data_IF_183879428894
#
_entry.id   IF_183879428894
#
_cell.length_a   1.000
_cell.length_b   1.000
_cell.length_c   1.000
_cell.angle_alpha   90.00
_cell.angle_beta   90.00
_cell.angle_gamma   90.00
#
_symmetry.space_group_name_H-M   'P 1'
#
loop_
_entity.id
_entity.type
_entity.pdbx_description
1 polymer ?
#
# COMPACT_ATOMS: atom_id res chain seq x y z
N UNK A 1 103.91 3.18 60.12
CA UNK A 1 105.59 4.10 60.33
C UNK A 1 105.35 4.71 59.82
N UNK A 2 104.94 6.50 59.75
CA UNK A 2 105.32 7.56 60.60
C UNK A 2 106.15 8.85 59.80
N UNK A 3 106.03 9.76 60.57
CA UNK A 3 107.42 10.87 60.09
C UNK A 3 107.26 11.17 58.51
N UNK A 4 107.24 12.47 58.43
CA UNK A 4 107.07 14.10 59.04
C UNK A 4 107.75 14.85 58.11
N UNK A 5 106.77 15.95 57.51
CA UNK A 5 107.07 17.39 58.03
C UNK A 5 108.37 17.73 58.03
N UNK A 6 108.27 19.50 57.79
CA UNK A 6 109.00 20.28 57.96
C UNK A 6 110.49 20.49 56.48
N UNK A 7 110.64 21.91 56.12
CA UNK A 7 110.30 23.08 56.64
C UNK A 7 111.13 24.04 55.44
N UNK A 8 110.34 25.31 55.01
CA UNK A 8 110.74 26.56 54.77
C UNK A 8 112.15 26.92 54.25
N UNK A 9 111.65 28.04 53.34
CA UNK A 9 112.68 29.59 53.11
C UNK A 9 113.61 29.56 52.15
N UNK A 10 114.22 30.44 51.64
CA UNK A 10 113.60 32.05 51.28
C UNK A 10 114.14 32.44 50.04
N UNK A 11 113.70 33.63 49.32
CA UNK A 11 114.02 34.70 48.67
C UNK A 11 114.86 34.38 47.41
N UNK A 12 114.98 35.15 46.51
CA UNK A 12 114.48 36.64 46.02
C UNK A 12 113.80 37.04 44.26
N UNK A 13 113.62 38.00 43.58
CA UNK A 13 112.71 38.17 42.49
C UNK A 13 113.77 39.45 41.29
N UNK A 14 114.30 38.32 40.16
CA UNK A 14 114.54 39.28 39.00
C UNK A 14 114.34 38.65 37.30
N UNK A 15 113.61 37.49 37.42
CA UNK A 15 114.26 36.35 36.43
C UNK A 15 112.74 36.55 35.40
N UNK A 16 111.63 37.12 35.80
CA UNK A 16 110.28 36.97 35.30
C UNK A 16 109.80 37.78 33.89
N UNK A 17 110.73 39.20 33.65
CA UNK A 17 110.47 39.68 32.48
C UNK A 17 111.02 39.21 31.05
N UNK A 18 112.14 38.38 31.17
CA UNK A 18 112.24 37.65 29.87
C UNK A 18 111.93 36.74 28.95
N UNK A 19 110.69 36.40 29.34
CA UNK A 19 109.63 34.85 28.93
C UNK A 19 108.18 35.46 28.13
N UNK A 20 108.12 36.53 28.16
CA UNK A 20 106.76 37.27 27.74
C UNK A 20 106.82 37.46 26.48
N UNK A 21 107.55 38.11 25.73
CA UNK A 21 107.82 38.45 24.49
C UNK A 21 108.33 37.44 23.14
N UNK A 22 108.54 36.28 23.49
CA UNK A 22 108.43 34.83 22.40
C UNK A 22 107.37 33.99 22.10
N UNK A 23 106.24 34.20 23.28
CA UNK A 23 105.80 33.33 22.84
C UNK A 23 104.62 34.07 21.90
N UNK A 24 104.07 35.26 21.62
CA UNK A 24 103.46 35.74 21.13
C UNK A 24 103.38 35.79 19.33
N UNK A 25 104.91 35.08 18.91
CA UNK A 25 105.23 35.40 17.46
C UNK A 25 104.54 34.08 17.11
N UNK A 26 104.71 33.13 17.25
CA UNK A 26 104.25 31.83 17.41
C UNK A 26 102.65 31.52 16.93
N UNK A 27 101.73 31.72 17.62
CA UNK A 27 100.43 31.88 17.52
C UNK A 27 99.69 32.34 16.11
N UNK A 28 99.97 33.65 15.35
CA UNK A 28 99.35 33.97 14.43
C UNK A 28 99.55 33.03 12.98
N UNK A 29 100.58 32.26 12.92
CA UNK A 29 101.14 31.04 11.85
C UNK A 29 99.85 30.36 11.08
N UNK A 30 99.57 29.52 12.39
CA UNK A 30 98.38 28.34 12.25
C UNK A 30 97.55 28.72 11.86
N UNK A 31 96.46 29.87 12.38
CA UNK A 31 94.97 29.49 12.33
C UNK A 31 94.84 30.00 11.26
N UNK A 32 95.42 30.89 9.85
CA UNK A 32 95.70 31.18 8.79
C UNK A 32 95.86 30.51 7.85
N UNK A 33 96.05 29.37 8.07
CA UNK A 33 96.53 28.67 7.33
C UNK A 33 95.31 26.81 6.80
N UNK A 34 94.45 27.05 8.37
CA UNK A 34 94.01 25.74 8.50
C UNK A 34 92.58 26.33 7.68
N UNK A 35 92.28 27.11 7.22
CA UNK A 35 90.72 27.63 7.00
C UNK A 35 90.93 27.85 4.88
N UNK A 36 92.00 28.12 4.35
CA UNK A 36 92.38 27.96 2.51
C UNK A 36 92.29 26.56 2.29
N UNK A 37 92.12 25.82 2.92
CA UNK A 37 92.42 24.11 2.11
C UNK A 37 91.41 23.07 2.55
N UNK A 38 90.60 23.39 2.62
CA UNK A 38 89.24 22.03 2.00
C UNK A 38 88.77 22.49 0.80
N UNK A 39 88.89 21.19 0.37
CA UNK A 39 88.42 21.08 -1.05
C UNK A 39 86.89 20.06 -0.51
N UNK A 40 85.97 21.14 -0.85
CA UNK A 40 84.66 20.22 -0.76
C UNK A 40 84.54 18.86 -1.07
N UNK A 41 84.12 17.70 0.22
CA UNK A 41 83.87 16.72 0.14
C UNK A 41 82.77 15.62 -0.98
N UNK A 42 82.91 14.72 -1.34
CA UNK A 42 81.62 14.48 -2.58
C UNK A 42 80.51 14.12 -1.61
N UNK A 43 80.58 13.98 -0.37
CA UNK A 43 79.40 13.89 0.15
C UNK A 43 78.72 14.94 0.74
N UNK A 44 79.10 16.38 0.91
CA UNK A 44 78.55 17.70 0.73
C UNK A 44 77.75 17.53 -0.21
N UNK A 45 78.25 17.39 -1.19
CA UNK A 45 77.11 17.64 -2.85
C UNK A 45 75.79 16.79 -2.97
N UNK A 46 76.18 15.68 -2.17
CA UNK A 46 75.49 14.81 -2.92
C UNK A 46 74.48 14.31 -1.61
N UNK A 47 74.87 14.82 -0.24
CA UNK A 47 73.97 14.69 0.88
C UNK A 47 72.89 15.90 0.51
N UNK A 48 72.78 17.18 -0.15
CA UNK A 48 71.97 18.15 -0.77
C UNK A 48 70.85 17.53 -1.47
N UNK A 49 71.69 16.79 -2.81
CA UNK A 49 71.16 15.78 -3.61
C UNK A 49 70.13 15.24 -3.26
N UNK A 50 70.30 14.60 -1.93
CA UNK A 50 69.86 13.13 -1.30
C UNK A 50 68.90 13.57 -0.73
N UNK A 51 68.94 14.72 0.14
CA UNK A 51 68.11 15.45 1.23
C UNK A 51 66.99 16.18 0.22
N UNK A 52 67.01 16.37 -0.94
CA UNK A 52 66.17 16.91 -2.33
C UNK A 52 65.49 16.07 -3.13
N UNK A 53 65.72 14.66 -2.98
CA UNK A 53 64.96 13.54 -3.87
C UNK A 53 64.43 13.42 -2.12
N UNK A 54 65.26 13.28 -1.29
CA UNK A 54 64.25 12.29 0.17
C UNK A 54 62.73 13.16 0.05
N UNK A 55 62.63 14.56 0.14
CA UNK A 55 62.01 15.31 0.37
C UNK A 55 61.39 15.26 -1.10
N UNK A 56 61.64 15.20 -2.40
CA UNK A 56 60.25 15.17 -3.21
C UNK A 56 59.69 13.76 -3.46
N UNK A 57 60.53 13.16 -2.25
CA UNK A 57 60.02 11.76 -2.24
C UNK A 57 58.77 11.28 -1.55
N UNK A 58 58.54 12.16 -0.35
CA UNK A 58 57.80 12.55 1.01
C UNK A 58 56.68 13.12 0.29
N UNK A 59 57.33 14.43 -0.49
CA UNK A 59 55.93 15.34 -0.80
C UNK A 59 55.60 14.17 -2.20
N UNK A 60 55.96 13.68 -2.92
CA UNK A 60 55.19 12.55 -3.89
C UNK A 60 54.22 11.52 -3.09
N UNK A 61 55.08 10.80 -1.48
CA UNK A 61 54.25 10.05 -1.29
C UNK A 61 52.79 10.79 -0.43
N UNK A 62 53.00 11.92 0.14
CA UNK A 62 51.92 12.81 0.91
C UNK A 62 50.78 13.24 -0.65
N UNK A 63 51.11 13.34 -1.71
CA UNK A 63 50.78 13.40 -2.73
C UNK A 63 49.82 12.30 -3.06
N UNK A 64 50.35 11.15 -3.05
CA UNK A 64 49.51 9.90 -3.06
C UNK A 64 48.59 9.15 -2.52
N UNK A 65 48.65 9.47 -1.48
CA UNK A 65 48.56 9.12 0.28
C UNK A 65 47.04 9.59 0.45
N UNK A 66 45.49 8.89 0.16
CA UNK A 66 44.37 9.65 0.19
C UNK A 66 44.32 9.40 1.95
N UNK A 67 43.69 10.33 2.75
CA UNK A 67 43.18 10.31 3.89
C UNK A 67 41.97 11.42 4.23
N UNK A 68 41.01 10.75 3.87
CA UNK A 68 39.39 11.40 3.71
C UNK A 68 39.12 12.00 5.07
N UNK A 69 38.83 13.18 4.91
CA UNK A 69 37.48 13.65 6.09
C UNK A 69 36.84 12.86 6.81
N UNK A 70 36.10 12.51 7.83
CA UNK A 70 35.57 11.69 8.45
C UNK A 70 34.65 11.88 9.35
N UNK A 71 33.47 12.13 9.64
CA UNK A 71 32.31 12.18 10.69
C UNK A 71 31.56 11.02 10.91
N UNK A 72 31.98 11.13 12.09
CA UNK A 72 31.05 9.57 13.03
C UNK A 72 30.03 9.85 13.39
N UNK A 73 28.89 8.90 12.99
CA UNK A 73 27.30 9.24 14.09
C UNK A 73 27.40 7.81 14.54
N UNK A 74 26.31 8.03 15.54
CA UNK A 74 25.19 6.89 15.76
C UNK A 74 24.35 6.21 14.73
N UNK A 75 24.26 5.51 14.24
CA UNK A 75 23.41 4.70 13.60
C UNK A 75 22.50 3.54 14.12
N UNK A 76 20.67 3.39 13.57
CA UNK A 76 20.54 2.29 13.81
C UNK A 76 20.03 1.29 12.42
N UNK A 77 19.97 0.26 13.25
CA UNK A 77 19.47 -0.59 11.40
C UNK A 77 17.95 -0.71 11.39
N UNK A 78 17.25 -0.17 10.41
CA UNK A 78 15.74 0.10 10.85
C UNK A 78 15.10 -0.51 9.42
N UNK A 79 13.74 -1.32 9.39
CA UNK A 79 13.65 -2.15 8.11
C UNK A 79 12.35 -0.56 7.96
N UNK A 80 12.09 -0.07 6.36
CA UNK A 80 11.15 0.58 5.48
C UNK A 80 9.44 0.22 6.10
N UNK A 81 9.54 -1.09 6.40
CA UNK A 81 8.32 -1.28 6.91
C UNK A 81 8.46 -2.49 8.35
N UNK A 82 8.26 -1.28 9.15
CA UNK A 82 8.16 -2.20 11.09
C UNK A 82 7.17 -2.99 10.57
N UNK A 83 7.59 -4.17 11.59
CA UNK A 83 7.09 -5.38 12.14
C UNK A 83 5.52 -4.91 12.81
N UNK A 84 4.56 -5.24 12.06
CA UNK A 84 3.01 -5.31 12.35
C UNK A 84 2.80 -6.25 13.48
N UNK A 85 2.14 -5.53 14.43
CA UNK A 85 1.61 -6.28 15.94
C UNK A 85 0.87 -7.06 15.40
N UNK A 86 0.38 -8.46 16.11
CA UNK A 86 -0.70 -8.98 16.56
C UNK A 86 -1.28 -8.71 17.66
N UNK A 87 -2.76 -8.29 17.54
CA UNK A 87 -3.29 -8.27 19.06
C UNK A 87 -4.65 -8.76 18.66
N UNK A 88 -5.13 -9.33 19.54
CA UNK A 88 -6.76 -9.97 19.19
C UNK A 88 -8.01 -8.42 19.67
N UNK A 89 -8.88 -8.42 18.89
CA UNK A 89 -9.68 -7.03 18.94
C UNK A 89 -10.74 -7.72 19.59
N UNK A 90 -10.67 -8.69 20.64
CA UNK A 90 -11.84 -9.15 21.55
C UNK A 90 -11.22 -9.86 22.69
N UNK A 91 -11.41 -9.45 23.92
CA UNK A 91 -11.31 -10.91 24.78
C UNK A 91 -11.87 -12.37 24.60
N UNK A 92 -11.38 -13.36 24.73
CA UNK A 92 -11.75 -14.34 25.09
C UNK A 92 -11.21 -15.25 24.56
N UNK A 93 -11.48 -17.08 25.25
CA UNK A 93 -10.37 -17.62 24.93
C UNK A 93 -10.05 -18.50 23.47
N UNK A 94 -8.62 -18.36 23.40
CA UNK A 94 -8.24 -18.92 22.15
C UNK A 94 -8.76 -20.30 21.55
N UNK A 95 -9.26 -20.81 21.03
CA UNK A 95 -10.15 -21.94 20.35
C UNK A 95 -9.37 -22.95 19.61
N UNK A 96 -8.59 -22.13 18.77
CA UNK A 96 -7.16 -22.71 17.76
C UNK A 96 -6.07 -21.98 17.45
N UNK A 97 -5.08 -22.55 17.97
CA UNK A 97 -3.99 -21.67 16.67
C UNK A 97 -3.21 -22.59 15.68
N UNK A 98 -3.14 -22.06 14.44
CA UNK A 98 -2.69 -22.46 13.05
C UNK A 98 -0.89 -21.90 13.09
N UNK A 99 -0.54 -21.35 13.52
CA UNK A 99 0.58 -20.36 13.41
C UNK A 99 1.69 -20.87 14.31
N UNK A 100 2.77 -21.34 13.77
CA UNK A 100 4.12 -21.38 14.53
C UNK A 100 5.28 -20.59 14.22
N UNK A 101 5.87 -19.95 15.36
CA UNK A 101 7.29 -18.96 15.14
C UNK A 101 7.69 -19.34 13.96
N UNK A 102 8.12 -18.53 13.11
CA UNK A 102 8.99 -18.16 12.00
C UNK A 102 8.06 -18.92 10.82
N UNK A 103 7.19 -18.99 10.87
CA UNK A 103 6.54 -19.43 9.60
C UNK A 103 5.79 -18.14 8.98
N UNK A 104 5.90 -18.51 7.66
CA UNK A 104 5.66 -17.47 6.51
C UNK A 104 3.99 -17.41 6.76
N UNK A 105 3.40 -16.65 6.50
CA UNK A 105 1.67 -16.36 6.20
C UNK A 105 1.60 -15.43 5.14
N UNK A 106 0.58 -15.26 4.37
CA UNK A 106 -0.10 -14.01 3.90
C UNK A 106 -1.04 -12.87 4.50
N UNK A 107 -1.27 -11.73 3.99
CA UNK A 107 -1.68 -10.80 4.26
C UNK A 107 -3.73 -11.59 4.60
N UNK A 108 -4.04 -11.32 5.77
CA UNK A 108 -5.28 -11.68 5.67
C UNK A 108 -5.42 -13.42 6.01
N UNK A 109 -4.17 -14.08 6.20
CA UNK A 109 -4.74 -15.66 6.70
C UNK A 109 -4.88 -15.51 8.22
N UNK A 110 -5.19 -16.47 8.59
CA UNK A 110 -6.03 -17.09 9.37
C UNK A 110 -4.91 -17.70 10.66
N UNK A 111 -4.67 -17.06 11.67
CA UNK A 111 -3.43 -17.61 11.93
C UNK A 111 -4.40 -18.12 13.62
N UNK A 112 -5.50 -17.98 14.09
CA UNK A 112 -5.92 -18.49 15.51
C UNK A 112 -7.17 -17.83 15.54
N UNK A 113 -8.23 -18.53 16.18
CA UNK A 113 -9.81 -18.68 16.26
C UNK A 113 -9.82 -18.51 18.03
N UNK A 114 -10.41 -17.70 17.72
CA UNK A 114 -11.23 -16.55 19.36
C UNK A 114 -12.69 -17.32 19.50
N UNK A 115 -12.81 -17.99 20.92
CA UNK A 115 -14.25 -18.24 21.37
C UNK A 115 -15.37 -17.74 20.91
N UNK A 116 -16.56 -18.12 20.19
CA UNK A 116 -17.77 -17.39 19.75
C UNK A 116 -18.50 -18.81 19.80
N UNK A 117 -19.77 -18.09 19.73
CA UNK A 117 -20.79 -18.63 19.79
C UNK A 117 -21.02 -19.77 18.23
N UNK A 118 -20.49 -19.17 17.20
CA UNK A 118 -20.46 -20.20 15.58
C UNK A 118 -19.85 -21.18 15.44
N UNK A 119 -20.00 -21.62 14.39
CA UNK A 119 -18.60 -23.04 14.05
C UNK A 119 -17.29 -21.70 13.11
N UNK A 120 -16.72 -21.44 12.78
CA UNK A 120 -15.66 -20.70 12.44
C UNK A 120 -15.50 -21.49 11.22
N UNK A 121 -15.77 -22.68 10.87
CA UNK A 121 -15.64 -23.31 9.21
C UNK A 121 -17.05 -23.38 8.61
N UNK A 122 -18.25 -23.09 9.21
CA UNK A 122 -19.50 -23.03 8.95
C UNK A 122 -19.49 -21.53 8.05
N UNK A 123 -18.93 -20.31 9.15
CA UNK A 123 -18.76 -18.95 8.80
C UNK A 123 -17.92 -18.84 7.22
N UNK A 124 -16.51 -19.53 7.68
CA UNK A 124 -15.68 -19.34 6.45
C UNK A 124 -16.44 -19.84 4.91
N UNK A 125 -16.89 -21.18 5.33
CA UNK A 125 -17.83 -21.61 4.02
C UNK A 125 -19.06 -21.06 3.60
N UNK A 126 -19.12 -20.18 4.51
CA UNK A 126 -20.45 -19.12 3.82
C UNK A 126 -20.33 -17.67 3.30
N UNK A 127 -18.62 -17.48 3.96
CA UNK A 127 -18.50 -16.30 2.93
C UNK A 127 -17.76 -16.42 2.15
N UNK A 128 -17.51 -17.84 1.65
CA UNK A 128 -16.85 -17.75 0.07
C UNK A 128 -17.62 -18.18 -0.61
N UNK A 129 -18.91 -18.67 -0.08
CA UNK A 129 -19.91 -18.32 -0.85
C UNK A 129 -20.61 -17.18 -1.28
N UNK A 130 -20.89 -15.96 -0.41
CA UNK A 130 -21.38 -14.83 -0.35
C UNK A 130 -20.46 -14.21 -1.37
N UNK A 131 -19.09 -14.22 -1.09
CA UNK A 131 -18.45 -13.75 -2.20
C UNK A 131 -17.87 -14.29 -3.32
N UNK A 132 -18.51 -15.38 -3.66
CA UNK A 132 -18.75 -16.06 -4.89
C UNK A 132 -20.11 -15.66 -5.74
N UNK A 133 -21.11 -15.62 -5.10
CA UNK A 133 -22.37 -14.63 -5.53
C UNK A 133 -22.33 -13.28 -5.68
N UNK A 134 -21.11 -12.71 -5.15
CA UNK A 134 -21.31 -11.21 -5.92
C UNK A 134 -20.57 -10.88 -6.97
N UNK A 135 -19.19 -11.79 -6.73
CA UNK A 135 -19.07 -11.95 -8.46
C UNK A 135 -19.71 -12.37 -9.54
N UNK A 136 -20.27 -12.95 -9.07
CA UNK A 136 -21.33 -14.03 -10.30
C UNK A 136 -22.57 -12.48 -10.55
N UNK A 137 -22.98 -11.49 -9.70
CA UNK A 137 -23.67 -10.73 -9.66
C UNK A 137 -23.02 -9.75 -10.49
N UNK A 138 -21.65 -9.36 -10.20
CA UNK A 138 -21.25 -8.32 -11.29
C UNK A 138 -20.67 -9.48 -12.55
N UNK A 139 -20.40 -10.67 -12.73
CA UNK A 139 -20.25 -10.94 -14.25
C UNK A 139 -21.86 -10.83 -14.92
N UNK A 140 -23.00 -10.62 -14.22
CA UNK A 140 -24.34 -10.65 -14.51
C UNK A 140 -24.81 -12.22 -15.65
N UNK A 141 -24.20 -13.05 -14.29
CA UNK A 141 -24.60 -14.49 -14.24
C UNK A 141 -25.39 -14.97 -13.29
N UNK A 142 -26.80 -14.18 -12.87
CA UNK A 142 -27.36 -14.12 -11.68
C UNK A 142 -28.32 -15.54 -10.85
N UNK A 143 -28.36 -16.13 -12.55
CA UNK A 143 -28.87 -17.84 -12.35
C UNK A 143 -28.22 -19.06 -11.94
N UNK A 144 -26.66 -18.50 -11.51
CA UNK A 144 -26.31 -19.65 -10.84
C UNK A 144 -25.85 -19.40 -9.34
N UNK A 145 -26.00 -18.44 -8.89
CA UNK A 145 -26.56 -17.69 -7.27
C UNK A 145 -27.14 -19.08 -7.11
N UNK A 146 -28.49 -19.36 -7.46
CA UNK A 146 -29.78 -20.29 -6.86
C UNK A 146 -29.40 -21.86 -6.96
N UNK A 147 -28.36 -22.09 -6.99
CA UNK A 147 -27.57 -23.30 -6.72
C UNK A 147 -26.41 -23.33 -5.36
N UNK A 148 -26.03 -22.18 -4.79
CA UNK A 148 -25.07 -21.76 -3.77
C UNK A 148 -25.82 -22.34 -2.64
N UNK A 149 -26.93 -21.98 -1.90
CA UNK A 149 -27.54 -22.03 -0.59
C UNK A 149 -28.27 -23.14 -0.48
N UNK A 150 -28.87 -23.94 -1.20
CA UNK A 150 -29.44 -25.51 -1.20
C UNK A 150 -28.74 -26.00 0.05
N UNK A 151 -27.37 -26.16 0.66
CA UNK A 151 -27.11 -26.11 2.02
C UNK A 151 -27.47 -25.34 2.99
N UNK A 152 -28.32 -25.33 4.19
CA UNK A 152 -28.28 -24.68 5.54
C UNK A 152 -26.88 -24.80 6.34
N UNK A 153 -26.95 -23.31 6.78
CA UNK A 153 -26.05 -23.14 7.66
C UNK A 153 -26.58 -23.24 9.32
N UNK A 154 -26.27 -23.63 10.22
CA UNK A 154 -26.96 -23.70 11.29
C UNK A 154 -25.98 -23.55 12.75
N UNK A 155 -25.09 -23.49 12.68
CA UNK A 155 -23.97 -23.05 13.26
C UNK A 155 -23.55 -21.51 13.29
N UNK A 156 -23.83 -20.39 13.25
CA UNK A 156 -23.56 -19.19 12.86
C UNK A 156 -23.70 -18.47 14.25
N UNK A 157 -24.13 -18.85 15.39
CA UNK A 157 -23.96 -17.92 16.57
C UNK A 157 -24.81 -16.48 16.50
N UNK A 158 -24.35 -15.53 16.78
CA UNK A 158 -24.68 -13.85 16.23
C UNK A 158 -25.37 -13.73 14.72
N UNK A 159 -24.87 -14.07 13.82
CA UNK A 159 -25.08 -14.18 12.60
C UNK A 159 -26.54 -14.91 12.19
N UNK A 160 -27.15 -15.89 12.79
CA UNK A 160 -28.11 -16.27 12.53
C UNK A 160 -29.02 -15.39 11.83
N UNK A 161 -29.66 -14.42 12.59
CA UNK A 161 -30.62 -13.36 12.24
C UNK A 161 -30.38 -12.51 10.84
N UNK A 162 -28.89 -12.51 10.45
CA UNK A 162 -28.81 -11.65 9.68
C UNK A 162 -28.65 -12.70 8.36
N UNK A 163 -28.23 -14.14 8.71
CA UNK A 163 -28.94 -15.27 7.69
C UNK A 163 -30.39 -15.43 7.57
N UNK A 164 -30.71 -15.73 8.51
CA UNK A 164 -32.85 -15.45 8.59
C UNK A 164 -33.01 -14.50 7.34
N UNK A 165 -32.55 -13.38 7.50
CA UNK A 165 -33.16 -12.24 6.44
C UNK A 165 -32.28 -12.75 5.26
N UNK A 166 -31.27 -13.01 4.87
CA UNK A 166 -30.68 -13.24 3.50
C UNK A 166 -31.37 -14.38 2.97
N UNK A 167 -31.65 -15.68 3.27
CA UNK A 167 -32.06 -16.78 3.20
C UNK A 167 -33.05 -16.70 2.98
N UNK A 168 -34.15 -15.77 3.20
CA UNK A 168 -35.61 -15.43 2.88
C UNK A 168 -35.77 -14.11 1.70
N UNK A 169 -34.64 -13.85 1.67
CA UNK A 169 -34.46 -13.08 0.36
C UNK A 169 -34.47 -13.68 -0.77
N UNK A 170 -33.04 -14.81 -0.39
CA UNK A 170 -32.46 -15.84 -1.84
C UNK A 170 -33.12 -16.49 -1.84
N UNK A 171 -34.51 -16.78 -0.92
CA UNK A 171 -35.38 -17.52 -1.65
C UNK A 171 -36.73 -17.16 -2.19
N UNK A 172 -36.72 -16.07 -1.60
CA UNK A 172 -38.08 -15.45 -2.88
C UNK A 172 -37.28 -14.84 -4.78
N UNK A 173 -36.23 -14.55 -4.25
CA UNK A 173 -35.44 -14.35 -5.41
C UNK A 173 -35.22 -15.89 -6.33
N UNK A 174 -34.86 -16.99 -5.93
CA UNK A 174 -34.64 -17.91 -6.15
C UNK A 174 -35.66 -18.44 -7.22
N UNK A 175 -37.13 -18.57 -6.39
CA UNK A 175 -38.39 -18.53 -6.64
C UNK A 175 -38.79 -17.86 -8.05
N UNK A 176 -37.69 -16.68 -7.84
CA UNK A 176 -38.39 -15.89 -9.11
C UNK A 176 -37.08 -16.09 -10.33
N UNK A 177 -36.34 -16.51 -9.96
CA UNK A 177 -35.10 -17.13 -11.02
C UNK A 177 -35.73 -18.58 -11.47
N UNK A 178 -35.35 -19.37 -11.17
CA UNK A 178 -35.57 -20.81 -11.35
C UNK A 178 -37.13 -21.28 -11.15
N UNK A 179 -37.98 -21.12 -10.82
CA UNK A 179 -39.46 -21.75 -11.14
C UNK A 179 -39.70 -21.26 -12.47
N UNK A 180 -39.35 -19.80 -12.95
CA UNK A 180 -39.75 -19.38 -14.03
C UNK A 180 -41.30 -18.53 -14.35
N UNK A 181 -41.80 -18.52 -12.46
CA UNK A 181 -43.31 -17.99 -12.48
C UNK A 181 -43.41 -16.68 -13.58
N UNK A 182 -42.69 -16.05 -13.01
CA UNK A 182 -42.86 -14.76 -13.80
C UNK A 182 -42.81 -14.66 -15.13
N UNK A 183 -41.60 -14.94 -15.69
CA UNK A 183 -41.64 -15.36 -16.88
C UNK A 183 -42.58 -16.51 -17.61
N UNK A 184 -43.31 -17.47 -17.23
CA UNK A 184 -44.41 -17.69 -17.39
C UNK A 184 -45.74 -16.81 -17.21
N UNK A 185 -46.02 -15.95 -16.45
CA UNK A 185 -47.38 -14.91 -15.98
C UNK A 185 -47.03 -13.90 -17.37
N UNK A 186 -46.10 -13.21 -17.26
CA UNK A 186 -45.55 -12.08 -18.47
C UNK A 186 -46.04 -13.27 -19.78
N UNK A 187 -45.43 -14.13 -20.31
CA UNK A 187 -45.73 -14.93 -21.48
C UNK A 187 -47.25 -15.11 -21.54
N UNK A 188 -48.19 -15.51 -20.64
CA UNK A 188 -49.10 -15.56 -20.78
C UNK A 188 -50.32 -14.32 -20.94
N UNK A 189 -49.63 -13.29 -20.07
CA UNK A 189 -50.33 -11.81 -20.28
C UNK A 189 -50.32 -11.36 -21.67
N UNK A 190 -48.86 -11.40 -22.15
CA UNK A 190 -48.85 -11.02 -23.42
C UNK A 190 -49.56 -12.03 -25.02
N UNK A 191 -49.91 -13.42 -24.32
CA UNK A 191 -50.54 -14.02 -25.30
C UNK A 191 -52.34 -13.32 -24.81
N UNK A 192 -52.77 -13.08 -23.80
CA UNK A 192 -53.72 -12.66 -23.87
C UNK A 192 -53.79 -10.76 -24.34
N UNK A 193 -53.26 -10.48 -24.20
CA UNK A 193 -53.02 -8.89 -25.08
C UNK A 193 -53.26 -9.43 -26.40
N UNK A 194 -52.30 -10.35 -27.10
CA UNK A 194 -52.33 -10.72 -28.62
C UNK A 194 -53.76 -11.16 -28.46
N UNK A 195 -54.38 -11.73 -27.88
CA UNK A 195 -55.96 -12.15 -28.32
C UNK A 195 -56.46 -10.94 -28.38
N UNK A 196 -56.57 -10.17 -27.39
CA UNK A 196 -57.31 -8.46 -27.23
C UNK A 196 -57.27 -7.70 -28.44
N UNK A 197 -56.13 -7.75 -28.70
CA UNK A 197 -55.90 -7.38 -29.87
C UNK A 197 -56.03 -7.77 -31.36
N UNK A 198 -56.54 -9.08 -31.51
CA UNK A 198 -57.19 -9.61 -32.30
C UNK A 198 -58.40 -9.43 -32.55
N UNK A 199 -59.01 -9.35 -31.46
CA UNK A 199 -60.67 -9.12 -30.87
C UNK A 199 -61.10 -7.53 -31.46
N UNK A 200 -60.08 -6.37 -31.63
CA UNK A 200 -60.23 -5.34 -31.34
C UNK A 200 -60.07 -5.05 -32.89
N UNK A 201 -58.88 -5.87 -33.72
CA UNK A 201 -59.32 -5.24 -35.03
C UNK A 201 -60.20 -5.95 -35.75
N UNK A 202 -60.76 -7.03 -35.33
CA UNK A 202 -61.95 -7.84 -35.73
C UNK A 202 -63.27 -6.68 -35.77
N UNK A 203 -63.62 -6.03 -34.29
CA UNK A 203 -64.16 -4.93 -34.15
C UNK A 203 -63.71 -3.56 -35.43
N UNK A 204 -62.59 -3.30 -35.40
CA UNK A 204 -62.73 -1.99 -36.23
C UNK A 204 -62.92 -2.51 -37.81
N UNK A 205 -62.87 -3.63 -37.99
CA UNK A 205 -63.27 -4.08 -39.69
C UNK A 205 -64.61 -3.91 -39.67
N UNK A 206 -65.19 -4.27 -38.31
CA UNK A 206 -66.67 -3.78 -38.49
C UNK A 206 -67.31 -2.87 -38.34
N UNK A 207 -66.97 -1.82 -37.93
CA UNK A 207 -67.26 -0.53 -37.63
C UNK A 207 -66.99 0.15 -39.22
N UNK A 208 -66.01 -0.13 -39.98
CA UNK A 208 -65.96 0.33 -41.25
C UNK A 208 -66.86 -0.26 -41.57
N UNK A 209 -67.31 -1.48 -41.74
CA UNK A 209 -68.71 -2.35 -42.70
C UNK A 209 -69.79 -0.96 -42.17
N UNK A 210 -69.95 -1.23 -40.44
CA UNK A 210 -71.33 -0.35 -40.40
C UNK A 210 -70.90 1.19 -40.74
N UNK A 211 -70.16 1.58 -41.09
CA UNK A 211 -70.04 3.19 -41.64
C UNK A 211 -70.19 2.78 -43.04
N UNK A 212 -69.90 1.99 -43.83
CA UNK A 212 -70.32 2.30 -45.32
C UNK A 212 -72.16 2.14 -45.37
N UNK A 213 -72.52 1.06 -44.50
CA UNK A 213 -73.86 1.08 -44.37
C UNK A 213 -74.80 2.10 -43.70
N UNK A 214 -74.52 3.14 -42.93
CA UNK A 214 -74.88 4.07 -42.65
C UNK A 214 -74.40 4.98 -44.14
N UNK A 215 -73.83 5.49 -44.34
CA UNK A 215 -73.60 5.94 -45.59
C UNK A 215 -74.30 5.74 -46.53
N UNK A 216 -75.09 4.65 -47.17
CA UNK A 216 -75.74 3.97 -48.16
C UNK A 216 -76.80 4.42 -47.42
N UNK A 217 -77.49 4.28 -45.95
CA UNK A 217 -78.41 4.64 -45.81
C UNK A 217 -79.26 6.05 -45.52
N UNK A 218 -77.76 7.16 -45.27
CA UNK A 218 -78.18 8.56 -45.72
C UNK A 218 -78.05 8.84 -47.10
N UNK A 219 -77.87 8.12 -48.18
CA UNK A 219 -78.02 8.56 -49.40
C UNK A 219 -79.21 8.15 -49.79
N UNK A 220 -79.62 7.16 -49.25
CA UNK A 220 -81.00 6.14 -49.48
C UNK A 220 -81.89 7.71 -48.72
N UNK A 221 -81.96 7.65 -47.83
CA UNK A 221 -82.57 9.48 -46.86
C UNK A 221 -82.40 10.49 -47.74
N UNK A 222 -81.98 10.79 -48.25
CA UNK A 222 -81.62 12.15 -49.23
C UNK A 222 -82.39 11.49 -50.37
N UNK A 223 -82.20 10.94 -51.15
CA UNK A 223 -82.96 10.67 -52.35
C UNK A 223 -84.68 10.42 -51.71
N UNK A 224 -85.08 9.94 -50.78
CA UNK A 224 -85.88 9.63 -50.24
C UNK A 224 -86.91 11.02 -49.67
N UNK A 225 -86.09 11.54 -49.31
CA UNK A 225 -86.35 13.07 -48.82
C UNK A 225 -86.61 13.84 -50.19
N UNK A 226 -85.87 13.83 -51.31
CA UNK A 226 -86.07 14.78 -52.71
C UNK A 226 -87.59 14.30 -53.57
N UNK A 227 -87.83 12.72 -53.19
CA UNK A 227 -88.99 12.17 -53.71
C UNK A 227 -90.44 12.77 -52.72
N UNK A 228 -90.29 12.49 -51.65
CA UNK A 228 -91.07 12.70 -50.45
C UNK A 228 -91.78 14.08 -50.90
N UNK A 229 -90.23 15.22 -51.09
CA UNK A 229 -90.49 16.84 -51.21
C UNK A 229 -91.17 16.92 -52.96
N UNK A 230 -90.98 16.31 -53.64
CA UNK A 230 -91.62 16.36 -55.02
C UNK A 230 -93.33 14.91 -54.96
N UNK A 231 -93.40 14.83 -53.77
CA UNK A 231 -94.81 14.25 -53.56
C UNK A 231 -95.09 12.68 -54.35
N UNK A 232 -93.41 12.01 -54.80
CA UNK A 232 -93.85 10.79 -55.80
C UNK A 232 -94.03 9.90 -54.37
N UNK A 233 -93.29 9.85 -53.20
CA UNK A 233 -94.17 8.31 -51.91
C UNK A 233 -94.33 9.43 -50.79
N UNK A 234 -94.97 7.90 -50.17
CA UNK A 234 -95.51 8.40 -49.17
C UNK A 234 -94.68 8.81 -47.59
N UNK A 235 -95.53 9.68 -46.92
CA UNK A 235 -94.96 10.26 -45.55
C UNK A 235 -94.59 8.94 -44.92
N UNK A 236 -94.82 7.69 -44.94
CA UNK A 236 -94.97 6.33 -44.17
C UNK A 236 -93.46 5.80 -44.70
N UNK A 237 -93.30 6.00 -46.35
CA UNK A 237 -91.96 5.68 -46.70
C UNK A 237 -90.93 6.44 -46.55
N UNK A 238 -90.70 7.85 -46.72
CA UNK A 238 -89.92 8.45 -45.68
C UNK A 238 -89.64 8.35 -44.61
N UNK A 239 -90.48 8.54 -43.51
CA UNK A 239 -90.32 7.87 -42.34
C UNK A 239 -89.79 6.96 -41.89
N UNK A 240 -89.91 5.27 -42.60
CA UNK A 240 -89.06 4.37 -42.84
C UNK A 240 -87.41 4.31 -43.15
N UNK A 241 -87.34 5.37 -44.35
CA UNK A 241 -85.89 5.74 -44.10
C UNK A 241 -85.17 6.51 -43.05
N UNK A 242 -85.68 7.48 -42.68
CA UNK A 242 -85.45 8.06 -41.62
C UNK A 242 -85.04 7.48 -40.03
N UNK A 243 -85.80 6.58 -39.91
CA UNK A 243 -85.94 5.61 -39.01
C UNK A 243 -84.70 4.39 -38.66
N UNK A 244 -84.23 4.27 -40.45
CA UNK A 244 -83.00 3.05 -40.87
C UNK A 244 -81.86 3.88 -40.61
N UNK A 245 -81.87 5.42 -41.19
CA UNK A 245 -81.00 5.80 -41.13
C UNK A 245 -80.50 6.05 -39.85
N UNK A 246 -81.03 6.30 -38.90
CA UNK A 246 -80.88 7.05 -37.38
C UNK A 246 -80.62 5.54 -36.31
N UNK A 247 -80.84 4.30 -36.87
CA UNK A 247 -80.70 2.65 -36.24
C UNK A 247 -79.13 2.63 -36.50
N UNK A 248 -78.64 2.98 -38.03
CA UNK A 248 -77.38 2.24 -38.29
C UNK A 248 -76.60 3.65 -37.60
N UNK A 249 -77.00 4.96 -37.84
CA UNK A 249 -76.28 5.66 -36.87
C UNK A 249 -76.25 5.20 -35.77
N UNK A 250 -76.89 4.65 -34.41
CA UNK A 250 -77.00 4.50 -33.15
C UNK A 250 -75.89 2.75 -32.90
N UNK A 251 -75.53 2.59 -33.97
CA UNK A 251 -74.93 1.22 -34.46
C UNK A 251 -73.03 1.58 -34.53
N UNK A 252 -73.04 2.28 -34.76
CA UNK A 252 -71.67 3.03 -34.13
C UNK A 252 -70.94 3.44 -33.48
N UNK A 253 -71.44 4.31 -32.83
CA UNK A 253 -71.07 4.24 -31.26
C UNK A 253 -71.20 3.43 -30.15
N UNK A 254 -72.16 2.64 -30.91
CA UNK A 254 -72.22 1.14 -29.26
C UNK A 254 -70.79 0.30 -29.99
N UNK A 255 -70.32 0.41 -30.98
CA UNK A 255 -69.02 -0.30 -31.63
C UNK A 255 -68.27 0.19 -31.09
N UNK A 256 -68.02 1.65 -31.37
CA UNK A 256 -66.59 2.34 -30.18
C UNK A 256 -66.73 2.37 -29.11
N UNK A 257 -67.41 2.01 -28.07
CA UNK A 257 -68.15 1.89 -26.66
C UNK A 257 -67.27 0.47 -26.29
N UNK A 258 -67.36 -0.26 -27.50
CA UNK A 258 -66.60 -2.19 -27.64
C UNK A 258 -65.48 -2.12 -27.66
N UNK A 259 -64.98 -1.14 -29.13
CA UNK A 259 -63.29 -1.10 -29.34
C UNK A 259 -62.72 -0.56 -27.63
N UNK A 260 -63.23 0.73 -27.22
CA UNK A 260 -62.79 1.10 -26.22
C UNK A 260 -62.53 0.59 -25.04
N UNK A 261 -63.67 -0.44 -24.75
CA UNK A 261 -63.83 -1.57 -23.73
C UNK A 261 -62.79 -2.17 -23.80
N UNK A 262 -62.28 -2.58 -25.02
CA UNK A 262 -61.05 -4.25 -25.38
C UNK A 262 -59.68 -3.17 -25.31
N UNK A 263 -59.57 -2.01 -25.86
CA UNK A 263 -58.44 -1.08 -25.46
C UNK A 263 -58.31 -0.92 -23.78
N UNK A 264 -59.09 -0.48 -23.62
CA UNK A 264 -58.73 -0.64 -21.76
C UNK A 264 -58.49 -1.69 -20.97
N UNK A 265 -59.10 -2.87 -21.34
CA UNK A 265 -58.18 -3.99 -20.85
C UNK A 265 -57.32 -4.48 -21.56
N UNK A 266 -56.70 -4.40 -22.34
CA UNK A 266 -55.26 -4.20 -23.31
C UNK A 266 -54.22 -3.40 -22.13
N UNK A 267 -54.86 -2.41 -21.59
CA UNK A 267 -53.92 -1.28 -21.16
C UNK A 267 -53.96 -1.74 -19.63
N UNK A 268 -54.94 -2.20 -18.88
CA UNK A 268 -54.93 -3.23 -17.83
C UNK A 268 -54.03 -4.42 -17.44
N UNK A 269 -53.92 -4.92 -18.80
CA UNK A 269 -52.91 -6.17 -18.70
C UNK A 269 -51.53 -5.75 -19.26
N UNK A 270 -51.40 -4.71 -19.53
CA UNK A 270 -50.15 -3.78 -20.06
C UNK A 270 -49.34 -3.62 -18.60
N UNK A 271 -50.19 -2.85 -17.71
CA UNK A 271 -50.39 -2.15 -16.20
C UNK A 271 -49.36 -3.46 -15.26
N UNK A 272 -50.42 -4.65 -15.83
CA UNK A 272 -49.76 -5.68 -14.88
C UNK A 272 -48.57 -6.14 -15.07
N UNK A 273 -48.10 -6.15 -16.88
CA UNK A 273 -47.02 -6.44 -16.95
C UNK A 273 -45.60 -6.05 -16.43
N UNK A 274 -45.90 -4.32 -16.60
CA UNK A 274 -45.07 -3.39 -15.98
C UNK A 274 -44.96 -3.02 -14.36
N UNK A 275 -45.98 -3.44 -13.91
CA UNK A 275 -46.33 -4.27 -12.37
C UNK A 275 -45.09 -5.26 -12.13
N UNK A 276 -45.42 -6.44 -12.34
CA UNK A 276 -44.11 -7.41 -12.52
C UNK A 276 -42.78 -6.94 -13.05
N UNK A 277 -42.69 -6.54 -13.73
CA UNK A 277 -41.05 -5.94 -13.84
C UNK A 277 -40.84 -4.98 -13.01
N UNK A 278 -41.43 -4.03 -12.16
CA UNK A 278 -41.05 -3.69 -11.07
C UNK A 278 -40.89 -4.13 -9.90
N UNK A 279 -42.04 -5.49 -9.69
CA UNK A 279 -41.52 -6.64 -8.54
C UNK A 279 -40.24 -7.22 -8.41
N UNK A 280 -40.02 -7.58 -9.89
CA UNK A 280 -38.69 -8.64 -10.23
C UNK A 280 -37.85 -7.46 -9.73
N UNK A 281 -37.21 -6.26 -9.96
CA UNK A 281 -36.33 -5.85 -10.07
C UNK A 281 -35.98 -5.02 -8.58
N UNK A 282 -37.55 -5.31 -7.92
CA UNK A 282 -37.98 -4.97 -5.89
C UNK A 282 -36.91 -5.83 -5.48
N UNK A 283 -37.68 -7.14 -5.97
CA UNK A 283 -36.81 -8.40 -5.56
C UNK A 283 -35.63 -8.66 -5.30
N UNK A 284 -34.63 -8.32 -6.76
CA UNK A 284 -33.54 -8.22 -7.28
C UNK A 284 -32.71 -7.22 -6.20
N UNK A 285 -32.99 -6.07 -6.15
CA UNK A 285 -32.39 -4.95 -5.26
C UNK A 285 -32.40 -5.57 -3.91
N UNK A 286 -33.60 -6.06 -3.20
CA UNK A 286 -33.64 -6.49 -1.66
C UNK A 286 -33.08 -7.88 -1.70
N UNK A 287 -32.68 -9.21 -2.49
CA UNK A 287 -31.54 -9.94 -2.18
C UNK A 287 -30.38 -9.55 -2.15
N UNK A 288 -29.82 -8.69 -3.51
CA UNK A 288 -28.63 -7.78 -3.43
C UNK A 288 -28.34 -6.84 -1.91
N UNK A 289 -29.14 -6.39 -1.40
CA UNK A 289 -29.09 -5.89 0.01
C UNK A 289 -28.65 -6.84 1.12
N UNK A 290 -29.60 -7.90 0.79
CA UNK A 290 -29.50 -8.55 2.06
C UNK A 290 -27.92 -9.79 2.08
N UNK A 291 -27.91 -9.93 0.23
CA UNK A 291 -26.08 -10.37 0.60
C UNK A 291 -25.05 -9.32 1.18
N UNK A 292 -25.03 -8.26 0.45
CA UNK A 292 -23.89 -7.56 0.90
C UNK A 292 -24.34 -6.82 2.40
N UNK A 293 -25.29 -7.16 3.12
CA UNK A 293 -25.83 -6.56 4.57
C UNK A 293 -25.01 -7.73 4.82
N UNK A 294 -25.23 -9.90 5.08
CA UNK A 294 -24.35 -10.38 5.38
C UNK A 294 -23.11 -10.29 5.45
N UNK A 295 -22.82 -10.38 4.17
CA UNK A 295 -21.70 -10.23 3.77
C UNK A 295 -20.56 -9.80 4.74
N UNK A 296 -21.36 -8.64 4.93
CA UNK A 296 -20.59 -7.44 5.66
C UNK A 296 -20.64 -7.89 7.15
N UNK A 297 -21.52 -8.13 7.46
CA UNK A 297 -22.11 -8.73 9.11
C UNK A 297 -20.96 -9.83 9.25
N UNK A 298 -21.00 -11.35 8.09
CA UNK A 298 -19.86 -11.89 8.51
C UNK A 298 -18.26 -11.53 8.49
N UNK A 299 -18.14 -10.36 7.78
CA UNK A 299 -16.82 -9.34 7.39
C UNK A 299 -16.18 -8.90 9.03
N UNK A 300 -17.20 -8.77 9.58
CA UNK A 300 -17.23 -8.19 11.15
C UNK A 300 -16.96 -9.00 12.26
N UNK A 301 -17.59 -10.43 11.86
CA UNK A 301 -17.59 -11.53 12.92
C UNK A 301 -16.06 -12.40 12.72
N UNK A 302 -15.49 -12.33 11.27
CA UNK A 302 -14.77 -12.45 11.15
C UNK A 302 -13.26 -11.53 11.53
N UNK A 303 -13.77 -10.48 11.35
CA UNK A 303 -12.60 -9.28 12.30
C UNK A 303 -12.42 -9.45 13.86
N UNK A 304 -13.42 -10.00 14.56
CA UNK A 304 -13.88 -9.88 16.09
C UNK A 304 -13.47 -11.25 16.38
N UNK A 305 -13.75 -12.68 15.90
CA UNK A 305 -13.40 -13.62 16.10
C UNK A 305 -12.26 -14.30 15.62
N UNK A 306 -11.72 -13.98 14.53
CA UNK A 306 -10.31 -14.26 14.12
C UNK A 306 -8.95 -13.68 14.03
N UNK A 307 -8.07 -14.24 15.10
CA UNK A 307 -6.67 -13.32 14.63
C UNK A 307 -5.99 -13.73 13.18
N UNK A 308 -5.88 -12.67 12.40
CA UNK A 308 -5.44 -12.78 10.88
C UNK A 308 -4.20 -12.04 10.85
N UNK A 309 -3.45 -12.32 9.78
CA UNK A 309 -1.88 -11.38 9.62
C UNK A 309 -2.33 -10.34 8.77
N UNK A 310 -2.43 -8.94 9.68
CA UNK A 310 -2.23 -7.51 9.36
C UNK A 310 -1.45 -7.71 7.83
N UNK A 311 -0.70 -8.66 7.63
CA UNK A 311 0.53 -8.25 6.04
C UNK A 311 1.43 -9.62 5.97
N UNK A 312 1.29 -9.91 4.87
CA UNK A 312 2.09 -10.89 4.50
C UNK A 312 3.70 -11.22 5.48
N UNK A 313 4.17 -12.06 5.23
CA UNK A 313 5.54 -12.12 6.26
C UNK A 313 5.61 -13.35 7.25
N UNK A 314 6.74 -12.95 8.14
CA UNK A 314 7.04 -14.54 8.79
C UNK A 314 6.53 -13.83 10.32
N UNK A 315 6.04 -14.46 10.57
CA UNK A 315 5.42 -14.50 12.21
C UNK A 315 6.35 -14.59 13.53
N UNK A 316 6.81 -13.79 14.36
CA UNK A 316 7.30 -13.91 15.99
C UNK A 316 6.42 -13.59 16.82
N UNK A 317 5.83 -14.69 17.30
CA UNK A 317 5.04 -14.97 18.57
C UNK A 317 6.03 -14.27 19.78
N UNK A 318 5.97 -13.25 20.29
CA UNK A 318 6.18 -12.73 21.57
C UNK A 318 6.03 -13.47 22.95
N UNK A 319 4.90 -14.43 23.16
CA UNK A 319 4.36 -15.26 24.20
C UNK A 319 4.42 -16.53 24.19
N UNK A 320 4.26 -17.47 24.37
CA UNK A 320 4.06 -18.83 24.04
C UNK A 320 2.72 -18.88 24.51
N UNK A 321 1.96 -19.08 23.26
CA UNK A 321 0.44 -19.29 23.23
C UNK A 321 0.12 -20.75 23.10
N UNK A 322 -1.08 -21.04 23.86
CA UNK A 322 -1.44 -22.28 24.19
C UNK A 322 -3.28 -22.20 23.72
N UNK A 323 -3.64 -23.30 23.15
CA UNK A 323 -4.75 -23.57 22.85
C UNK A 323 -5.71 -23.91 24.44
N UNK A 324 -6.89 -22.88 24.21
CA UNK A 324 -7.41 -23.15 25.13
C UNK A 324 -6.91 -21.70 26.13
N UNK A 325 -5.99 -21.18 26.23
CA UNK A 325 -5.63 -19.84 26.88
C UNK A 325 -6.26 -18.41 26.45
N UNK A 326 -7.02 -17.99 28.05
CA UNK A 326 -7.64 -16.75 27.88
C UNK A 326 -6.72 -15.19 27.63
N UNK A 327 -7.48 -14.66 26.44
CA UNK A 327 -6.40 -13.54 26.15
C UNK A 327 -7.55 -12.45 26.18
N UNK A 328 -6.79 -10.98 26.41
CA UNK A 328 -7.16 -9.87 26.57
C UNK A 328 -7.19 -8.88 25.22
N UNK A 329 -8.33 -8.12 24.91
CA UNK A 329 -8.11 -7.00 23.78
C UNK A 329 -6.94 -6.12 24.05
N UNK A 330 -6.31 -6.03 22.65
CA UNK A 330 -4.91 -4.91 22.67
C UNK A 330 -4.15 -5.78 23.67
N UNK A 331 -3.95 -6.75 24.20
CA UNK A 331 -2.96 -7.62 24.17
C UNK A 331 -1.99 -7.94 23.32
N UNK A 332 -0.64 -7.30 23.48
CA UNK A 332 0.54 -8.04 22.09
C UNK A 332 0.77 -9.53 21.92
N UNK A 333 0.28 -10.33 21.66
CA UNK A 333 0.76 -11.77 20.98
C UNK A 333 2.22 -11.50 19.96
N UNK A 334 2.34 -10.83 19.45
CA UNK A 334 3.86 -11.01 18.67
C UNK A 334 3.75 -9.76 17.60
N UNK A 335 4.20 -10.45 16.45
CA UNK A 335 4.42 -9.82 15.31
C UNK A 335 5.11 -10.23 13.90
N UNK A 336 4.47 -9.78 12.84
CA UNK A 336 4.83 -10.58 11.51
C UNK A 336 5.73 -9.06 11.24
N UNK A 337 7.11 -10.18 10.71
CA UNK A 337 7.97 -9.07 9.62
C UNK A 337 7.96 -9.18 8.10
N UNK A 338 7.58 -8.25 7.61
CA UNK A 338 7.14 -8.49 6.37
C UNK A 338 8.38 -8.24 5.43
N UNK A 339 8.35 -9.62 4.51
CA UNK A 339 9.52 -10.38 3.38
C UNK A 339 10.04 -8.90 2.85
N UNK A 340 9.49 -7.71 2.56
CA UNK A 340 9.85 -6.95 1.54
C UNK A 340 10.70 -5.74 2.11
N UNK A 341 10.59 -6.08 3.38
CA UNK A 341 11.49 -5.19 4.31
C UNK A 341 12.64 -4.68 3.69
N UNK A 342 12.69 -3.28 2.94
CA UNK A 342 14.28 -2.67 2.88
C UNK A 342 14.61 -1.96 3.94
N UNK A 343 15.73 -2.56 3.83
CA UNK A 343 16.62 -1.61 5.18
C UNK A 343 17.69 -0.86 5.38
N UNK A 344 17.46 0.43 6.16
CA UNK A 344 17.95 1.53 5.99
C UNK A 344 18.70 2.05 7.12
N UNK A 345 19.69 2.96 7.44
CA UNK A 345 20.10 3.08 8.55
C UNK A 345 19.67 4.33 8.95
N UNK A 346 18.99 4.34 10.24
CA UNK A 346 18.78 6.13 10.63
C UNK A 346 20.14 6.55 11.35
N UNK A 347 20.68 7.60 10.99
CA UNK A 347 21.52 7.91 11.98
C UNK A 347 21.69 9.47 12.76
N UNK A 348 22.28 9.64 13.68
CA UNK A 348 22.00 11.08 14.09
C UNK A 348 23.47 11.72 13.97
N UNK A 349 23.07 13.26 13.41
CA UNK A 349 24.12 13.67 12.91
C UNK A 349 23.94 15.09 14.80
N UNK A 350 25.02 15.03 14.82
CA UNK A 350 25.18 16.70 16.16
C UNK A 350 24.90 17.51 14.73
N UNK A 351 24.95 19.03 15.26
CA UNK A 351 24.51 20.09 15.02
C UNK A 351 26.22 20.51 14.73
N UNK A 352 27.04 20.36 15.09
CA UNK A 352 28.46 20.83 14.72
C UNK A 352 28.91 19.95 13.75
N UNK A 353 28.23 19.19 12.84
CA UNK A 353 28.58 18.18 11.69
C UNK A 353 27.66 18.58 10.61
N UNK A 354 26.58 19.54 10.62
CA UNK A 354 25.87 19.74 9.78
C UNK A 354 26.11 20.01 8.19
N UNK A 355 27.02 21.06 8.52
CA UNK A 355 27.38 22.04 7.77
C UNK A 355 28.55 21.51 6.93
N UNK A 356 28.67 19.99 6.65
CA UNK A 356 29.96 19.40 6.15
C UNK A 356 29.31 17.93 5.18
N UNK A 357 27.67 17.92 5.69
CA UNK A 357 27.40 16.87 5.55
C UNK A 357 26.74 17.25 4.48
N UNK A 358 26.09 16.15 3.31
CA UNK A 358 25.31 16.24 1.85
C UNK A 358 24.82 15.17 1.91
N UNK A 359 23.73 14.98 1.44
CA UNK A 359 22.75 13.53 0.65
C UNK A 359 24.05 13.41 -0.78
N UNK A 360 23.71 11.77 -1.15
CA UNK A 360 24.87 11.29 -1.64
C UNK A 360 26.05 11.06 -1.63
N UNK A 361 26.66 11.34 0.16
CA UNK A 361 28.06 11.17 0.39
C UNK A 361 27.94 9.23 0.82
N UNK A 362 28.68 8.99 0.38
CA UNK A 362 29.31 7.45 0.95
C UNK A 362 29.61 7.55 2.44
N UNK A 363 28.80 6.14 3.08
CA UNK A 363 28.88 6.11 4.54
C UNK A 363 29.12 4.45 4.55
N UNK A 364 30.30 4.44 5.91
CA UNK A 364 30.68 3.12 6.43
C UNK A 364 30.18 2.75 7.18
N UNK A 365 29.60 1.52 7.25
CA UNK A 365 28.82 1.12 8.76
C UNK A 365 29.09 -0.16 9.25
N UNK A 366 29.64 0.27 10.95
CA UNK A 366 30.34 -0.84 11.80
C UNK A 366 29.39 -0.97 12.97
N UNK A 367 28.63 -2.40 12.49
CA UNK A 367 28.01 -3.02 13.40
C UNK A 367 28.52 -3.46 14.94
N UNK A 368 28.22 -2.86 16.03
CA UNK A 368 28.41 -2.72 17.33
C UNK A 368 28.56 -4.47 17.61
N UNK A 369 27.06 -5.26 17.22
CA UNK A 369 27.79 -6.58 17.23
C UNK A 369 28.56 -7.27 16.12
N UNK A 370 28.99 -6.84 15.84
CA UNK A 370 29.63 -7.61 14.83
C UNK A 370 31.31 -6.53 14.36
N UNK A 371 32.03 -7.41 15.10
CA UNK A 371 33.95 -6.76 15.04
C UNK A 371 34.17 -5.95 13.30
N UNK A 372 34.22 -5.31 13.27
CA UNK A 372 34.34 -4.39 12.10
C UNK A 372 36.28 -4.76 11.32
N UNK A 373 36.96 -5.29 12.58
CA UNK A 373 38.27 -6.15 11.75
C UNK A 373 38.08 -7.04 11.37
N UNK A 374 36.86 -8.21 11.61
CA UNK A 374 37.25 -9.13 11.21
C UNK A 374 35.94 -9.73 10.17
N UNK A 375 34.75 -8.74 10.18
CA UNK A 375 33.78 -8.37 9.08
C UNK A 375 33.50 -7.53 8.15
N UNK A 376 34.95 -6.55 8.58
CA UNK A 376 34.47 -5.52 7.69
C UNK A 376 33.43 -4.31 7.67
N UNK A 377 32.98 -3.59 6.51
CA UNK A 377 31.71 -2.57 7.03
C UNK A 377 30.93 -3.01 5.64
N UNK A 378 29.50 -2.46 6.23
CA UNK A 378 28.20 -2.16 4.97
C UNK A 378 28.62 -1.00 4.74
N UNK A 379 28.58 -1.21 3.13
CA UNK A 379 28.80 0.20 2.30
C UNK A 379 27.49 0.65 2.14
N UNK A 380 27.18 2.20 2.41
CA UNK A 380 25.75 2.87 2.07
C UNK A 380 25.71 3.94 1.58
N UNK A 381 25.41 4.79 1.31
CA UNK A 381 24.91 6.18 0.66
C UNK A 381 23.99 6.94 1.95
N UNK A 382 24.22 8.27 2.25
CA UNK A 382 23.58 8.88 2.75
C UNK A 382 22.10 9.44 1.81
N UNK A 383 20.71 9.07 1.94
CA UNK A 383 19.92 9.70 1.19
C UNK A 383 19.05 10.98 1.68
N UNK A 384 18.81 10.68 2.56
CA UNK A 384 18.19 11.84 3.50
C UNK A 384 18.85 12.28 4.63
N UNK A 385 18.32 13.87 4.85
CA UNK A 385 18.92 14.80 6.06
C UNK A 385 17.97 15.38 6.70
N UNK A 386 16.72 15.67 7.31
CA UNK A 386 16.33 16.03 8.25
C UNK A 386 16.37 17.34 8.47
N UNK A 387 15.52 18.67 7.93
CA UNK A 387 15.47 20.15 7.91
C UNK A 387 14.96 20.16 9.48
N UNK A 388 14.39 19.31 10.27
CA UNK A 388 14.29 19.73 11.31
C UNK A 388 14.82 18.83 13.08
N UNK A 389 15.77 20.16 13.78
CA UNK A 389 16.48 19.29 14.87
C UNK A 389 15.44 18.52 15.54
N UNK A 390 15.32 17.07 16.27
CA UNK A 390 15.11 16.45 17.52
C UNK A 390 15.83 16.52 18.58
N UNK A 391 16.03 17.07 19.87
CA UNK A 391 17.08 17.45 20.66
C UNK A 391 18.49 17.86 20.32
N UNK A 392 18.29 18.75 19.60
CA UNK A 392 19.94 19.42 19.20
C UNK A 392 20.17 18.40 17.81
N UNK A 393 19.60 16.96 17.35
CA UNK A 393 20.11 16.60 16.60
C UNK A 393 19.33 16.64 15.43
N UNK A 394 20.05 16.03 14.11
CA UNK A 394 19.52 16.10 13.19
C UNK A 394 18.98 14.26 12.21
N UNK A 395 18.00 14.12 12.35
CA UNK A 395 18.28 12.89 11.87
C UNK A 395 18.25 12.52 10.39
N UNK A 396 19.25 11.46 9.78
CA UNK A 396 19.46 10.96 8.71
C UNK A 396 18.82 9.77 8.31
N UNK A 397 18.73 9.46 6.61
CA UNK A 397 18.50 7.90 6.49
C UNK A 397 19.80 7.72 5.53
N UNK A 398 20.51 6.20 6.08
CA UNK A 398 21.68 5.74 5.31
C UNK A 398 20.87 4.47 4.21
N UNK A 399 20.75 4.79 2.76
CA UNK A 399 20.43 3.65 2.12
C UNK A 399 21.48 2.35 1.83
N UNK A 400 21.15 1.55 1.99
CA UNK A 400 21.94 0.22 2.05
C UNK A 400 22.44 -0.36 0.66
N UNK A 401 23.26 -0.75 0.55
CA UNK A 401 23.88 -1.06 -1.15
C UNK A 401 23.23 -2.14 -1.91
N UNK A 402 23.52 -3.26 -0.43
CA UNK A 402 23.37 -4.92 -0.29
C UNK A 402 22.75 -5.07 0.48
N UNK A 403 22.20 -6.60 0.15
CA UNK A 403 21.24 -7.11 1.16
C UNK A 403 21.94 -7.90 2.45
N UNK A 404 22.43 -6.30 3.26
CA UNK A 404 23.62 -6.31 4.53
C UNK A 404 24.42 -7.66 4.38
N UNK A 405 25.26 -7.07 3.37
CA UNK A 405 26.75 -7.61 2.68
C UNK A 405 27.44 -6.94 2.89
N UNK A 406 28.79 -7.53 3.81
CA UNK A 406 29.70 -6.68 4.13
C UNK A 406 30.92 -6.42 2.93
N UNK A 407 32.22 -5.44 3.18
CA UNK A 407 32.84 -5.37 1.96
C UNK A 407 33.84 -6.40 2.63
N UNK A 408 33.56 -7.60 3.07
CA UNK A 408 34.39 -8.64 3.22
C UNK A 408 33.17 -10.16 2.78
N UNK A 409 32.61 -10.00 2.32
CA UNK A 409 31.28 -10.86 1.59
C UNK A 409 30.74 -11.63 3.17
N UNK A 410 30.49 -11.01 4.09
CA UNK A 410 29.66 -11.31 5.24
C UNK A 410 28.93 -11.08 5.11
N UNK A 411 27.40 -12.01 5.76
CA UNK A 411 25.71 -11.32 5.63
C UNK A 411 25.29 -11.14 6.99
N UNK A 412 24.87 -9.91 7.85
CA UNK A 412 24.87 -9.82 8.84
C UNK A 412 23.11 -10.03 9.00
N UNK A 413 22.94 -11.05 9.60
CA UNK A 413 21.74 -10.82 10.33
C UNK A 413 20.20 -9.61 10.51
N UNK A 414 19.72 -9.82 9.45
CA UNK A 414 19.03 -8.62 10.52
C UNK A 414 17.77 -8.31 11.69
N UNK A 415 18.60 -7.69 12.54
CA UNK A 415 17.64 -7.06 13.86
C UNK A 415 17.22 -5.59 14.16
N UNK A 416 15.92 -5.68 13.79
CA UNK A 416 15.26 -4.87 14.27
C UNK A 416 16.17 -3.83 15.75
N UNK A 417 16.91 -2.35 15.52
CA UNK A 417 17.01 -1.63 16.46
C UNK A 417 18.57 -1.94 16.74
N UNK A 418 19.47 -2.64 16.41
CA UNK A 418 20.85 -3.16 15.61
C UNK A 418 21.76 -1.79 15.75
N UNK A 419 22.56 -1.87 16.43
CA UNK A 419 23.31 -0.33 16.67
C UNK A 419 24.63 -0.30 15.63
N UNK A 420 25.12 0.30 14.96
CA UNK A 420 26.35 0.47 14.30
C UNK A 420 26.73 1.89 14.43
N UNK A 421 28.30 2.20 14.18
CA UNK A 421 29.10 3.40 14.13
C UNK A 421 28.96 3.53 12.51
N UNK A 422 28.22 5.14 12.39
CA UNK A 422 28.53 5.47 10.32
C UNK A 422 29.53 6.38 10.28
N UNK A 423 30.23 5.93 9.75
CA UNK A 423 31.27 6.52 9.47
C UNK A 423 31.57 7.53 7.54
N UNK A 424 30.64 8.74 7.49
CA UNK A 424 30.58 9.33 6.91
C UNK A 424 31.77 9.81 6.43
N UNK A 425 31.97 10.17 4.73
CA UNK A 425 32.95 10.12 3.99
C UNK A 425 33.18 11.82 3.59
N UNK A 426 33.43 12.99 3.66
CA UNK A 426 32.87 14.16 3.72
C UNK A 426 33.35 14.64 2.84
N UNK A 427 34.96 14.46 2.56
CA UNK A 427 35.87 14.75 1.04
C UNK A 427 36.87 14.21 1.18
N UNK A 428 36.71 13.40 -0.18
CA UNK A 428 38.37 12.86 -0.88
C UNK A 428 39.60 13.48 -0.77
N UNK A 429 39.67 13.93 0.19
CA UNK A 429 41.43 14.66 0.75
C UNK A 429 42.78 13.94 0.53
N UNK A 430 43.72 14.33 -0.10
CA UNK A 430 45.17 14.00 0.25
C UNK A 430 45.42 14.04 1.20
N UNK A 431 46.23 13.47 2.20
CA UNK A 431 46.94 14.02 3.30
C UNK A 431 48.07 15.02 3.22
N UNK A 432 48.61 15.54 1.95
CA UNK A 432 49.26 17.03 1.62
C UNK A 432 47.68 18.36 2.21
N UNK A 433 46.88 17.83 1.06
CA UNK A 433 45.53 18.40 1.71
C UNK A 433 45.22 18.68 2.55
N UNK A 434 45.26 17.69 3.33
CA UNK A 434 44.99 17.54 4.82
C UNK A 434 46.11 18.52 5.99
N UNK A 435 47.09 18.55 5.81
CA UNK A 435 48.02 18.60 6.52
C UNK A 435 48.49 20.24 6.21
N UNK A 436 47.77 20.84 5.17
CA UNK A 436 47.77 22.30 4.92
C UNK A 436 46.63 23.16 5.30
N UNK A 437 44.98 22.20 5.29
CA UNK A 437 44.42 22.83 6.00
C UNK A 437 44.25 22.85 7.55
N UNK A 438 45.08 21.73 8.34
CA UNK A 438 45.33 21.88 9.42
C UNK A 438 46.17 22.75 9.65
N UNK A 439 46.84 23.00 8.92
CA UNK A 439 47.55 24.50 9.56
C UNK A 439 47.41 25.70 9.48
N UNK A 440 46.79 25.59 8.53
CA UNK A 440 45.95 27.13 8.03
C UNK A 440 44.56 27.50 9.38
N UNK A 441 44.08 26.47 9.55
CA UNK A 441 42.75 26.16 10.72
C UNK A 441 43.67 26.21 12.29
N UNK A 442 44.76 26.16 12.08
CA UNK A 442 45.20 26.17 13.27
C UNK A 442 45.94 27.92 13.42
N UNK A 443 45.86 28.70 12.56
CA UNK A 443 45.90 30.03 12.56
C UNK A 443 45.44 31.03 12.53
N UNK A 444 44.16 30.42 12.11
CA UNK A 444 42.26 31.37 12.02
C UNK A 444 42.35 31.00 13.92
#
# INVERSE_FOLDING_TARGET
MNNNIAAYQDLSPDNQAMITLSSNFEERSDIAQEIISRKPDFFEKWAMLFFLVLLLFLTLCTWFIKYPDIIKAEAILTGSNAPKAIIPRQTGRLTALFATNNQDVKQGEIIGWMESGADPQEIIDLRMRLDSSVKMIESRQPQLIAGLFNKRFSNLGELQVSYQTFITAWQQYNDYLISGFYARRKKFLGTDIASLQGIREKLAVQKNIRTEDHTIASQTFEMYKSLYEQKVISLEEFRKAQTNLLNKQLSIPQNDVSIISQQNQIRDKQKEIDQLDHDILQQQQTFEQALQTLRSSVGEWLRRYTIQAPVSGKIVLALPLQQGQHLEEGKLLGYINPSDSKYYMEIKLEQKNFGKVDTGMKVQLRFDAYPYQETGFLPGTLDYISNVAVDSVFLGTVRLNSQLVTNQHKTIQYKNGLKAQAVIITRDMRLLERLYYSVVRQMD
#
